data_IF_473649462714
#
_entry.id   IF_473649462714
#
_cell.length_a   1.000
_cell.length_b   1.000
_cell.length_c   1.000
_cell.angle_alpha   90.00
_cell.angle_beta   90.00
_cell.angle_gamma   90.00
#
_symmetry.space_group_name_H-M   'P 1'
#
loop_
_entity.id
_entity.type
_entity.pdbx_description
1 polymer ?
#
# COMPACT_ATOMS: atom_id res chain seq x y z
N UNK A 1 -24.41 -0.55 -11.16
CA UNK A 1 -23.61 -0.26 -12.54
C UNK A 1 -22.04 -0.93 -12.44
N UNK A 2 -21.38 -0.13 -11.77
CA UNK A 2 -19.84 -0.19 -11.61
C UNK A 2 -19.58 -1.98 -11.42
N UNK A 3 -20.21 -2.76 -10.35
CA UNK A 3 -19.77 -3.48 -10.10
C UNK A 3 -20.01 -4.56 -11.02
N UNK A 4 -21.18 -4.72 -12.15
CA UNK A 4 -21.17 -5.18 -12.74
C UNK A 4 -20.13 -5.32 -14.31
N UNK A 5 -19.34 -4.04 -14.37
CA UNK A 5 -18.49 -3.63 -15.27
C UNK A 5 -17.34 -4.38 -14.69
N UNK A 6 -16.95 -4.51 -13.21
CA UNK A 6 -15.63 -5.03 -13.03
C UNK A 6 -16.12 -6.38 -12.93
N UNK A 7 -17.30 -7.43 -12.36
CA UNK A 7 -17.19 -8.24 -12.85
C UNK A 7 -17.45 -9.08 -14.25
N UNK A 8 -17.86 -7.80 -15.06
CA UNK A 8 -17.57 -8.52 -17.04
C UNK A 8 -16.18 -8.83 -17.45
N UNK A 9 -15.02 -7.47 -16.44
CA UNK A 9 -14.30 -7.25 -16.47
C UNK A 9 -12.57 -8.97 -15.71
N UNK A 10 -13.26 -8.82 -15.06
CA UNK A 10 -13.09 -10.24 -14.26
C UNK A 10 -12.99 -11.65 -15.25
N UNK A 11 -14.53 -11.43 -15.89
CA UNK A 11 -14.98 -12.86 -16.34
C UNK A 11 -13.90 -12.94 -17.74
N UNK A 12 -13.60 -11.55 -17.97
CA UNK A 12 -12.31 -11.51 -19.04
C UNK A 12 -10.57 -11.85 -19.25
N UNK A 13 -10.59 -12.29 -17.93
CA UNK A 13 -9.70 -13.02 -17.32
C UNK A 13 -8.47 -11.51 -16.64
N UNK A 14 -8.96 -10.06 -16.64
CA UNK A 14 -8.43 -9.31 -15.56
C UNK A 14 -8.22 -9.25 -14.40
N UNK A 15 -7.60 -8.82 -13.93
CA UNK A 15 -7.37 -8.59 -12.44
C UNK A 15 -7.67 -7.21 -11.96
N UNK A 16 -8.30 -7.11 -11.14
CA UNK A 16 -9.34 -5.64 -10.82
C UNK A 16 -8.24 -5.41 -9.28
N UNK A 17 -8.29 -4.06 -9.64
CA UNK A 17 -8.19 -2.89 -8.51
C UNK A 17 -9.06 -2.32 -8.58
N UNK A 18 -9.43 -1.17 -7.26
CA UNK A 18 -10.85 -0.29 -7.16
C UNK A 18 -10.02 0.91 -6.39
N UNK A 19 -9.86 2.10 -7.00
CA UNK A 19 -10.22 3.35 -6.39
C UNK A 19 -11.47 3.43 -5.37
N UNK A 20 -11.19 3.48 -4.62
CA UNK A 20 -12.15 3.21 -3.14
C UNK A 20 -11.92 4.01 -1.60
N UNK A 21 -13.43 4.76 -2.10
CA UNK A 21 -13.69 5.73 -0.50
C UNK A 21 -12.70 6.59 0.05
N UNK A 22 -12.25 7.61 -1.25
CA UNK A 22 -11.34 8.56 -1.01
C UNK A 22 -12.50 9.62 -0.93
N UNK A 23 -13.25 9.53 -1.25
CA UNK A 23 -14.34 11.04 -0.93
C UNK A 23 -15.55 10.46 -0.17
N UNK A 24 -16.22 9.25 -0.60
CA UNK A 24 -17.55 8.95 0.24
C UNK A 24 -17.06 6.84 0.17
N UNK A 25 -18.14 6.51 1.20
CA UNK A 25 -17.81 5.49 1.29
C UNK A 25 -18.45 4.50 0.55
N UNK A 26 -18.35 3.16 0.34
CA UNK A 26 -19.15 2.29 0.13
C UNK A 26 -18.61 1.29 -1.16
N UNK A 27 -17.82 1.83 -1.93
CA UNK A 27 -17.05 1.46 -2.92
C UNK A 27 -15.79 0.33 -2.07
N UNK A 28 -15.26 0.39 -1.48
CA UNK A 28 -14.60 -0.36 -0.80
C UNK A 28 -15.04 -2.02 -0.26
N UNK A 29 -16.71 -1.76 -0.06
CA UNK A 29 -17.51 -3.20 -0.08
C UNK A 29 -17.63 -3.51 -1.68
N UNK A 30 -17.87 -2.95 -2.33
CA UNK A 30 -18.00 -3.44 -3.87
C UNK A 30 -16.44 -4.28 -4.15
N UNK A 31 -15.41 -3.65 -4.30
CA UNK A 31 -13.74 -4.01 -4.27
C UNK A 31 -14.12 -5.59 -3.91
N UNK A 32 -14.33 -5.68 -2.66
CA UNK A 32 -14.38 -7.03 -1.94
C UNK A 32 -15.35 -8.34 -2.11
N UNK A 33 -16.45 -7.64 -3.12
CA UNK A 33 -17.47 -8.31 -3.74
C UNK A 33 -17.27 -8.45 -5.10
N UNK A 34 -16.08 -8.24 -5.62
CA UNK A 34 -15.67 -8.33 -7.05
C UNK A 34 -14.42 -9.59 -6.55
N UNK A 35 -14.29 -9.11 -5.72
CA UNK A 35 -12.69 -9.76 -4.89
C UNK A 35 -11.24 -9.34 -5.90
N UNK A 36 -11.62 -8.25 -6.30
CA UNK A 36 -10.75 -7.02 -6.10
C UNK A 36 -9.81 -7.85 -5.82
N UNK A 37 -8.07 -7.30 -6.48
CA UNK A 37 -6.75 -7.87 -5.19
C UNK A 37 -6.57 -6.62 -4.64
N UNK A 38 -6.86 -5.13 -4.90
CA UNK A 38 -6.98 -3.92 -3.63
C UNK A 38 -8.09 -3.36 -4.09
N UNK A 39 -8.50 -2.61 -2.59
CA UNK A 39 -9.30 -1.41 -2.60
C UNK A 39 -8.25 0.23 -2.18
N UNK A 40 -8.03 0.85 -3.26
CA UNK A 40 -6.89 2.12 -3.19
C UNK A 40 -7.60 3.15 -2.72
N UNK A 41 -6.91 4.10 -1.71
CA UNK A 41 -7.18 4.96 -0.64
C UNK A 41 -8.31 5.09 0.54
N UNK A 42 -9.40 5.07 0.86
CA UNK A 42 -9.85 4.44 1.69
C UNK A 42 -9.98 5.94 3.19
N UNK A 43 -9.66 6.74 2.67
CA UNK A 43 -9.86 7.86 3.36
C UNK A 43 -11.37 8.30 4.06
N UNK A 44 -12.17 7.85 3.60
CA UNK A 44 -13.69 7.98 3.90
C UNK A 44 -14.25 6.22 4.14
N UNK A 45 -13.74 5.95 4.15
CA UNK A 45 -14.10 4.22 4.91
C UNK A 45 -14.62 3.98 6.08
N UNK A 46 -15.84 3.65 6.76
CA UNK A 46 -16.73 3.52 7.74
C UNK A 46 -16.43 2.37 8.16
N UNK A 47 -16.22 2.37 9.49
CA UNK A 47 -16.11 0.87 10.79
C UNK A 47 -16.43 -0.68 9.87
N UNK A 48 -17.98 -0.54 9.29
CA UNK A 48 -18.54 -1.75 9.26
C UNK A 48 -17.64 -2.53 7.67
N UNK A 49 -17.49 -1.40 6.44
CA UNK A 49 -17.04 -1.80 5.42
C UNK A 49 -15.30 -1.83 6.10
N UNK A 50 -14.68 -1.10 6.58
CA UNK A 50 -13.16 -1.72 7.40
C UNK A 50 -13.15 -3.12 7.89
N UNK A 51 -14.40 -3.53 8.35
CA UNK A 51 -14.54 -4.89 9.22
C UNK A 51 -14.61 -6.16 7.93
N UNK A 52 -15.54 -5.35 6.75
CA UNK A 52 -16.09 -6.65 5.47
C UNK A 52 -14.50 -6.51 4.88
N UNK A 53 -13.58 -5.55 4.49
CA UNK A 53 -12.51 -5.39 4.20
C UNK A 53 -11.43 -6.18 4.52
N UNK A 54 -11.06 -6.67 5.71
CA UNK A 54 -10.14 -7.48 7.08
C UNK A 54 -10.53 -8.23 6.87
N UNK A 55 -11.48 -8.77 6.35
CA UNK A 55 -12.06 -10.18 6.25
C UNK A 55 -11.75 -10.84 4.87
N UNK A 56 -10.89 -10.03 4.07
CA UNK A 56 -10.90 -10.67 2.55
C UNK A 56 -9.34 -10.45 2.40
N UNK A 57 -9.15 -11.45 1.21
CA UNK A 57 -8.02 -11.00 0.46
C UNK A 57 -7.57 -9.98 -0.62
N UNK A 58 -8.89 -8.92 -0.05
CA UNK A 58 -8.38 -7.79 -0.66
C UNK A 58 -7.56 -6.98 -0.33
N UNK A 59 -6.53 -5.86 -0.92
CA UNK A 59 -5.76 -5.73 0.07
C UNK A 59 -5.92 -3.83 0.15
N UNK A 60 -6.09 -3.73 1.35
CA UNK A 60 -6.30 -2.51 1.49
C UNK A 60 -4.75 -1.41 1.18
N UNK A 61 -4.78 -0.87 0.11
CA UNK A 61 -3.66 0.59 0.03
C UNK A 61 -4.11 1.65 0.40
N UNK A 62 -2.81 2.43 1.44
CA UNK A 62 -3.31 3.33 1.76
C UNK A 62 -2.36 4.32 0.77
N UNK A 63 -2.72 5.80 0.67
CA UNK A 63 -2.05 6.66 -0.10
C UNK A 63 -1.99 7.92 0.51
N UNK A 64 -1.03 7.98 1.38
CA UNK A 64 -0.66 8.92 2.12
C UNK A 64 -0.25 10.57 1.40
N UNK A 65 0.20 10.23 0.29
CA UNK A 65 0.65 11.00 -0.92
C UNK A 65 -0.59 12.05 -0.89
N UNK A 66 -1.32 11.34 -1.60
CA UNK A 66 -2.94 12.07 -1.80
C UNK A 66 -3.44 12.91 -1.41
N UNK A 67 -3.65 11.71 0.44
CA UNK A 67 -4.07 12.85 1.88
C UNK A 67 -3.77 13.91 2.00
N UNK A 68 -2.29 14.02 2.11
CA UNK A 68 -1.53 15.08 2.18
C UNK A 68 -1.69 16.19 1.15
N UNK A 69 -1.65 15.68 -0.12
CA UNK A 69 -2.06 17.42 -1.35
C UNK A 69 -3.67 17.96 -1.50
N UNK A 70 -4.56 16.97 -0.70
CA UNK A 70 -5.89 17.14 -0.68
C UNK A 70 -5.95 18.02 0.39
N UNK A 71 -5.12 17.43 1.49
CA UNK A 71 -5.63 17.91 2.90
C UNK A 71 -6.96 17.18 3.51
N UNK A 72 -6.75 15.66 2.77
CA UNK A 72 -7.70 14.91 3.92
C UNK A 72 -7.15 14.00 4.72
N UNK A 73 -7.82 13.23 5.60
CA UNK A 73 -7.90 12.45 6.59
C UNK A 73 -6.83 11.49 6.30
N UNK A 74 -6.11 10.68 6.65
CA UNK A 74 -5.46 9.68 6.88
C UNK A 74 -6.37 8.03 6.32
N UNK A 75 -6.17 7.42 5.66
CA UNK A 75 -7.17 6.07 5.07
C UNK A 75 -6.49 5.47 6.65
N UNK A 76 -8.01 5.11 7.00
CA UNK A 76 -7.57 4.24 8.76
C UNK A 76 -7.11 3.06 9.15
N UNK A 77 -5.80 2.56 8.67
CA UNK A 77 -4.11 2.17 8.84
C UNK A 77 -4.21 1.10 9.94
N UNK A 78 -4.20 1.67 10.62
CA UNK A 78 -4.57 1.00 12.36
C UNK A 78 -5.94 0.26 12.34
N UNK A 79 -6.70 0.98 12.22
CA UNK A 79 -8.12 0.25 12.23
C UNK A 79 -8.16 -1.23 11.07
N UNK A 80 -7.67 -0.76 10.15
CA UNK A 80 -7.49 -2.02 9.28
C UNK A 80 -6.77 -3.42 9.25
N UNK A 81 -5.13 -2.91 10.12
CA UNK A 81 -4.37 -3.96 10.84
C UNK A 81 -4.94 -4.58 12.33
N UNK A 82 -5.66 -3.78 13.27
CA UNK A 82 -5.96 -4.17 14.33
C UNK A 82 -7.46 -5.22 13.73
N UNK A 83 -7.92 -5.16 12.83
CA UNK A 83 -9.45 -5.89 12.31
C UNK A 83 -8.85 -7.36 11.73
N UNK A 84 -7.21 -6.97 11.39
CA UNK A 84 -6.69 -8.34 10.90
C UNK A 84 -6.05 -7.97 9.39
N UNK A 85 -6.94 -7.19 8.50
CA UNK A 85 -6.71 -6.55 7.41
C UNK A 85 -5.32 -6.35 6.82
N UNK A 86 -5.13 -6.34 5.60
CA UNK A 86 -3.80 -6.28 4.65
C UNK A 86 -3.26 -5.01 4.07
N UNK A 87 -2.87 -4.36 4.87
CA UNK A 87 -1.95 -3.20 4.20
C UNK A 87 -0.99 -3.07 3.84
N UNK A 88 -1.36 -2.12 2.35
CA UNK A 88 0.20 -2.05 1.56
C UNK A 88 0.32 -0.28 2.04
N UNK A 89 1.30 -0.15 0.73
CA UNK A 89 1.20 1.51 1.28
C UNK A 89 1.60 1.97 -0.54
N UNK A 90 1.16 3.11 -1.02
CA UNK A 90 1.86 3.34 -2.28
C UNK A 90 1.85 5.02 -2.40
N UNK A 91 2.71 5.40 -3.72
CA UNK A 91 2.68 7.03 -3.50
C UNK A 91 1.37 8.07 -3.95
N UNK A 92 0.78 7.00 -4.99
CA UNK A 92 -0.17 7.46 -5.68
C UNK A 92 0.23 9.05 -6.60
N UNK A 93 1.76 8.61 -6.78
CA UNK A 93 2.52 9.72 -7.87
C UNK A 93 1.57 10.10 -9.32
N UNK A 94 1.06 11.11 -8.83
CA UNK A 94 0.65 11.91 -10.45
C UNK A 94 0.78 13.35 -9.64
N UNK A 95 0.61 14.69 -11.00
CA UNK A 95 0.33 15.91 -11.05
C UNK A 95 -0.27 16.50 -10.36
N UNK A 96 -1.41 15.77 -9.81
CA UNK A 96 -3.21 16.43 -9.37
C UNK A 96 -2.80 16.27 -7.95
N UNK A 97 -3.11 15.48 -7.38
CA UNK A 97 -3.11 15.06 -5.79
C UNK A 97 -1.60 14.52 -5.05
N UNK A 98 -0.57 14.11 -5.79
CA UNK A 98 0.32 13.62 -4.98
C UNK A 98 1.30 13.99 -6.17
N UNK A 99 1.78 15.08 -6.34
CA UNK A 99 3.92 15.12 -6.99
C UNK A 99 4.31 14.57 -6.24
N UNK A 100 4.27 14.42 -4.72
CA UNK A 100 5.68 13.59 -3.87
C UNK A 100 5.70 12.54 -4.45
N UNK A 101 6.56 11.74 -4.86
CA UNK A 101 7.02 10.43 -5.53
C UNK A 101 7.39 9.33 -4.31
N UNK A 102 8.11 10.10 -3.06
CA UNK A 102 8.74 9.41 -2.03
C UNK A 102 8.05 8.39 -1.11
N UNK A 103 7.94 7.23 -1.45
CA UNK A 103 7.29 6.37 -0.54
C UNK A 103 7.69 6.49 0.69
N UNK A 104 9.11 6.25 1.18
CA UNK A 104 9.25 6.12 2.67
C UNK A 104 9.03 7.31 3.14
N UNK A 105 9.01 8.79 2.87
CA UNK A 105 8.65 9.62 3.42
C UNK A 105 7.29 10.04 3.83
N UNK A 106 6.12 9.67 2.80
CA UNK A 106 4.76 8.92 2.70
C UNK A 106 4.84 7.65 4.39
N UNK A 107 5.19 6.74 4.14
CA UNK A 107 5.16 5.50 5.08
C UNK A 107 5.14 6.65 5.97
N UNK A 108 6.21 6.78 6.74
CA UNK A 108 6.84 7.46 7.83
C UNK A 108 5.92 8.67 8.50
N UNK A 109 5.31 9.44 7.62
CA UNK A 109 3.89 10.42 7.91
C UNK A 109 2.90 9.30 8.39
N UNK A 110 2.44 8.79 7.48
CA UNK A 110 1.05 7.78 7.42
C UNK A 110 1.39 7.27 9.18
N UNK A 111 2.95 6.25 9.39
CA UNK A 111 3.18 5.95 10.74
C UNK A 111 3.04 6.09 11.51
N UNK A 112 3.38 7.75 11.74
CA UNK A 112 2.90 8.50 12.87
C UNK A 112 1.79 9.17 13.33
N UNK A 113 0.71 9.51 12.38
CA UNK A 113 -0.47 9.53 12.32
C UNK A 113 -1.58 8.37 12.69
N UNK A 114 -1.18 7.34 11.99
CA UNK A 114 -1.83 5.69 12.47
C UNK A 114 -1.44 5.00 13.84
N UNK A 115 -0.45 5.56 13.92
CA UNK A 115 0.44 4.43 15.02
C UNK A 115 0.88 3.47 14.66
N UNK A 116 1.50 3.31 13.52
CA UNK A 116 1.89 1.76 12.77
C UNK A 116 3.71 1.61 13.59
N UNK A 117 4.05 0.42 13.40
CA UNK A 117 5.09 -0.14 13.76
C UNK A 117 6.19 -0.21 12.68
N UNK A 118 7.24 0.02 12.86
CA UNK A 118 8.41 0.08 11.61
C UNK A 118 8.24 -1.57 11.38
N UNK A 119 7.67 -2.33 11.84
CA UNK A 119 7.64 -3.06 10.81
C UNK A 119 5.92 -3.69 10.32
N UNK A 120 5.36 -2.87 10.89
CA UNK A 120 4.16 -3.01 9.83
C UNK A 120 4.28 -2.50 8.66
N UNK A 121 5.08 -1.36 8.76
CA UNK A 121 5.15 -0.21 7.76
C UNK A 121 6.43 -1.07 6.23
N UNK A 122 7.49 -1.50 7.12
CA UNK A 122 8.44 -2.20 6.20
C UNK A 122 7.78 -3.22 5.36
N UNK A 123 6.70 -4.28 6.09
CA UNK A 123 5.56 -4.91 5.75
C UNK A 123 4.98 -4.65 4.25
N UNK A 124 4.26 -3.47 4.65
CA UNK A 124 3.46 -2.82 3.62
C UNK A 124 3.68 -2.17 2.39
N UNK A 125 5.44 -1.62 2.56
CA UNK A 125 6.19 -1.32 1.34
C UNK A 125 6.74 -2.25 0.73
N UNK A 126 6.91 -3.65 0.91
CA UNK A 126 7.59 -4.85 0.29
C UNK A 126 6.65 -6.03 0.37
N UNK A 127 6.72 -7.06 0.69
CA UNK A 127 5.81 -8.11 0.91
C UNK A 127 4.04 -7.67 0.49
N UNK A 128 3.91 -7.30 1.18
CA UNK A 128 2.09 -6.58 1.26
C UNK A 128 2.23 -6.15 -0.11
N UNK A 129 2.96 -5.27 -0.49
CA UNK A 129 2.81 -4.42 -2.15
C UNK A 129 2.89 -5.63 -3.13
N UNK A 130 4.06 -6.65 -2.63
CA UNK A 130 4.08 -7.65 -3.85
C UNK A 130 2.68 -8.19 -3.69
N UNK A 131 2.31 -8.37 -2.69
CA UNK A 131 0.93 -9.35 -2.35
C UNK A 131 -0.13 -9.03 -3.07
N UNK A 132 -0.05 -7.48 -3.07
CA UNK A 132 -0.75 -6.47 -3.86
C UNK A 132 -1.29 -7.07 -5.20
N UNK A 133 0.30 -6.92 -5.90
CA UNK A 133 0.14 -6.77 -7.41
C UNK A 133 0.08 -8.43 -7.96
N UNK A 134 0.21 -9.66 -7.15
CA UNK A 134 -0.29 -10.86 -6.96
C UNK A 134 1.50 -11.83 -7.74
N UNK A 135 2.41 -10.79 -6.90
CA UNK A 135 4.11 -11.10 -7.49
C UNK A 135 4.38 -12.07 -5.87
N UNK A 136 4.57 -13.43 -6.15
CA UNK A 136 4.87 -14.04 -5.52
C UNK A 136 6.53 -14.38 -5.40
N UNK A 137 7.17 -13.67 -6.57
CA UNK A 137 8.49 -14.17 -6.68
C UNK A 137 9.31 -12.80 -6.20
N UNK A 138 8.99 -11.88 -4.94
CA UNK A 138 9.55 -10.91 -4.81
C UNK A 138 8.63 -9.94 -3.06
N UNK A 139 9.70 -9.15 -2.58
CA UNK A 139 8.86 -8.37 -1.35
C UNK A 139 9.73 -9.00 -0.43
N UNK A 140 10.23 -10.16 -0.63
CA UNK A 140 11.22 -11.05 0.77
C UNK A 140 12.57 -11.59 0.47
N UNK A 141 13.47 -11.01 1.06
CA UNK A 141 15.06 -12.17 1.21
C UNK A 141 14.75 -13.21 1.46
N UNK A 142 14.59 -14.15 0.27
CA UNK A 142 14.31 -15.96 0.68
C UNK A 142 15.15 -16.35 -0.54
N UNK A 143 15.56 -17.52 -0.40
CA UNK A 143 16.06 -18.37 -1.08
C UNK A 143 14.95 -19.23 -2.21
N UNK A 144 15.55 -18.71 -3.16
CA UNK A 144 14.51 -19.28 -4.86
C UNK A 144 13.27 -17.81 -4.82
N UNK A 145 13.33 -16.65 -4.08
CA UNK A 145 12.86 -15.29 -4.39
C UNK A 145 13.69 -14.33 -5.25
N UNK A 146 13.16 -13.67 -6.16
CA UNK A 146 14.26 -12.54 -7.03
C UNK A 146 15.22 -11.95 -5.78
N UNK A 147 16.31 -11.42 -6.31
CA UNK A 147 17.33 -10.84 -5.44
C UNK A 147 17.08 -9.22 -5.52
N UNK A 148 15.88 -8.72 -5.76
CA UNK A 148 15.38 -7.27 -5.53
C UNK A 148 15.82 -6.79 -4.40
N UNK A 149 16.43 -5.68 -3.86
CA UNK A 149 16.70 -5.04 -2.78
C UNK A 149 17.34 -4.10 -2.40
N UNK A 150 17.69 -2.81 -1.95
CA UNK A 150 18.25 -2.03 -1.58
C UNK A 150 18.96 -2.01 -0.31
N UNK A 151 19.78 -0.85 -0.52
CA UNK A 151 20.84 -0.93 1.03
C UNK A 151 20.72 0.24 1.33
N UNK A 152 20.84 0.74 3.02
CA UNK A 152 21.40 2.21 3.40
C UNK A 152 22.45 2.23 4.19
N UNK A 153 23.12 3.09 4.43
CA UNK A 153 24.32 3.55 5.05
C UNK A 153 23.53 4.10 6.38
N UNK A 154 23.36 2.94 7.26
CA UNK A 154 23.37 2.79 8.56
C UNK A 154 23.71 1.70 9.71
N UNK A 155 23.55 1.56 10.58
CA UNK A 155 23.44 0.67 11.98
C UNK A 155 22.00 -0.22 12.13
N UNK A 156 21.13 0.87 11.90
CA UNK A 156 20.24 0.00 12.44
C UNK A 156 18.72 0.74 11.14
N UNK A 157 17.87 -0.34 11.36
CA UNK A 157 17.10 -0.16 10.19
C UNK A 157 15.71 0.81 10.59
N UNK A 158 15.63 1.08 11.99
CA UNK A 158 14.67 1.68 11.81
C UNK A 158 14.92 3.18 11.76
N UNK A 159 16.04 3.72 11.20
CA UNK A 159 16.45 4.66 10.76
C UNK A 159 16.28 5.23 9.12
N UNK A 160 15.50 4.11 8.30
CA UNK A 160 15.39 4.17 7.23
C UNK A 160 13.23 5.39 7.55
N UNK A 161 13.28 4.77 8.54
CA UNK A 161 11.88 5.54 8.26
C UNK A 161 11.71 6.79 9.37
N UNK A 162 12.95 6.80 10.36
CA UNK A 162 12.79 7.50 11.37
C UNK A 162 13.23 8.92 10.62
N UNK A 163 14.64 9.12 9.74
CA UNK A 163 15.00 10.35 8.98
C UNK A 163 14.14 10.43 7.95
N UNK A 164 12.46 10.38 7.98
CA UNK A 164 11.77 10.77 7.05
C UNK A 164 12.25 11.56 5.68
N UNK A 165 12.96 10.05 4.97
CA UNK A 165 13.35 10.23 3.66
C UNK A 165 14.49 10.74 2.89
N UNK A 166 15.33 11.55 4.57
CA UNK A 166 16.36 12.27 3.90
C UNK A 166 17.56 11.11 4.38
N UNK A 167 17.52 9.84 4.52
CA UNK A 167 18.33 8.75 4.43
C UNK A 167 17.94 8.04 3.27
N UNK A 168 19.04 8.26 2.13
CA UNK A 168 18.54 7.88 0.84
C UNK A 168 19.24 6.47 0.52
N UNK A 169 18.68 5.20 -0.53
CA UNK A 169 19.89 4.22 -0.30
C UNK A 169 21.17 4.63 -0.98
N UNK A 170 21.79 3.34 -0.69
CA UNK A 170 23.75 3.52 -1.00
C UNK A 170 23.63 3.01 -2.08
N UNK A 171 22.26 1.66 -2.03
CA UNK A 171 22.49 0.69 -3.30
C UNK A 171 21.05 0.28 -3.71
N UNK A 172 21.02 -0.09 -5.38
CA UNK A 172 19.85 -1.04 -5.36
C UNK A 172 20.05 -1.91 -6.15
N UNK A 173 19.47 -2.99 -6.29
CA UNK A 173 19.42 -4.44 -6.99
C UNK A 173 18.09 -4.93 -7.43
N UNK A 174 18.65 -5.46 -8.91
CA UNK A 174 17.47 -6.21 -9.68
C UNK A 174 17.90 -7.44 -9.59
N UNK A 175 17.25 -8.24 -9.48
CA UNK A 175 17.79 -9.47 -9.75
C UNK A 175 19.57 -9.94 -9.76
N UNK A 176 19.76 -9.72 -8.47
CA UNK A 176 21.06 -9.49 -7.66
C UNK A 176 22.16 -8.35 -8.50
N UNK A 177 21.30 -7.64 -8.91
CA UNK A 177 22.79 -6.83 -10.18
C UNK A 177 22.60 -5.32 -9.97
N UNK A 178 23.65 -4.78 -9.27
CA UNK A 178 23.23 -3.50 -8.59
C UNK A 178 23.51 -2.59 -10.15
N UNK A 179 22.24 -1.51 -9.98
CA UNK A 179 21.73 -0.76 -10.87
C UNK A 179 22.14 0.97 -10.21
N UNK A 180 22.45 1.27 -9.13
CA UNK A 180 22.94 2.45 -8.59
C UNK A 180 23.81 2.27 -7.83
#
# INVERSE_FOLDING_TARGET
ESKNFLLKAKEMGFQITVHADQFTAGSSRIAVEVGAKSADHLEATIDDDISFLAHSDTVAIALPGASLGLGEPFSPARKILDKGGILAIATDWNPGSAPMGHLVTQASILATYQKLSTAEILAAITFRAAFALDLEDRGVLATGKKADFITYETDHFQNILYNQGRLAPSQVYINGKSIL
#
